data_IF_012992979535
#
_entry.id   IF_012992979535
#
_cell.length_a   1.000
_cell.length_b   1.000
_cell.length_c   1.000
_cell.angle_alpha   90.00
_cell.angle_beta   90.00
_cell.angle_gamma   90.00
#
_symmetry.space_group_name_H-M   'P 1'
#
loop_
_entity.id
_entity.type
_entity.pdbx_description
1 polymer ?
#
# COMPACT_ATOMS: atom_id res chain seq x y z
N UNK A 1 6.79 5.67 20.04
CA UNK A 1 5.94 4.45 20.02
C UNK A 1 4.44 4.77 20.10
N UNK A 2 3.74 5.02 19.27
CA UNK A 2 1.92 4.77 19.83
C UNK A 2 1.55 3.38 19.40
N UNK A 3 0.26 2.73 19.80
CA UNK A 3 -0.64 1.64 19.19
C UNK A 3 -1.70 0.92 20.06
N UNK A 4 -2.38 0.23 19.26
CA UNK A 4 -3.52 -0.65 19.65
C UNK A 4 -3.30 -1.99 19.10
N UNK A 5 -4.17 -2.82 20.54
CA UNK A 5 -4.36 -4.30 19.43
C UNK A 5 -5.57 -4.25 18.96
N UNK A 6 -5.38 -4.58 17.32
CA UNK A 6 -6.56 -5.32 16.78
C UNK A 6 -7.19 -6.06 16.70
N UNK A 7 -6.63 -7.14 17.05
CA UNK A 7 -6.86 -8.49 17.40
C UNK A 7 -5.83 -8.85 18.36
N UNK A 8 -6.37 -9.98 19.78
CA UNK A 8 -5.71 -10.11 20.67
C UNK A 8 -4.03 -10.60 20.51
N UNK A 9 -3.63 -10.91 19.72
CA UNK A 9 -2.18 -10.92 18.91
C UNK A 9 -1.58 -10.28 17.44
N UNK A 10 -2.13 -9.70 17.42
CA UNK A 10 -2.23 -8.38 16.24
C UNK A 10 -2.02 -6.96 16.67
N UNK A 11 -0.88 -6.23 16.69
CA UNK A 11 -0.72 -4.96 17.03
C UNK A 11 -0.72 -3.94 15.44
N UNK A 12 -1.45 -2.83 15.57
CA UNK A 12 -0.96 -2.06 14.85
C UNK A 12 -0.65 -0.37 15.32
N UNK A 13 0.79 -0.46 14.88
CA UNK A 13 1.30 0.83 15.68
C UNK A 13 2.04 1.74 14.80
N UNK A 14 3.04 3.22 15.42
CA UNK A 14 3.55 4.27 15.01
C UNK A 14 5.35 3.55 15.24
N UNK A 15 5.95 3.60 14.32
CA UNK A 15 7.56 3.31 14.32
C UNK A 15 8.46 3.44 16.27
N UNK A 16 9.07 2.07 16.22
CA UNK A 16 9.96 2.33 17.32
C UNK A 16 10.83 3.86 16.89
N UNK A 17 10.88 4.40 18.29
CA UNK A 17 12.41 5.37 18.20
C UNK A 17 13.80 5.26 18.30
N UNK A 18 13.45 4.09 19.65
CA UNK A 18 14.55 3.87 20.89
C UNK A 18 14.64 2.13 20.68
N UNK A 19 16.04 1.70 21.09
CA UNK A 19 16.26 0.52 21.31
C UNK A 19 15.27 0.15 22.46
N UNK A 20 14.97 1.06 23.57
CA UNK A 20 14.04 0.62 24.79
C UNK A 20 12.81 -0.01 24.28
N UNK A 21 12.25 0.71 23.25
CA UNK A 21 10.89 0.12 22.48
C UNK A 21 10.69 -0.96 22.07
N UNK A 22 12.02 -1.93 21.85
CA UNK A 22 11.95 -3.21 21.96
C UNK A 22 11.57 -3.88 23.05
N UNK A 23 12.51 -3.48 24.33
CA UNK A 23 12.11 -3.81 25.60
C UNK A 23 10.31 -3.71 26.03
N UNK A 24 9.74 -2.53 25.83
CA UNK A 24 8.45 -2.42 25.91
C UNK A 24 7.66 -3.68 25.45
N UNK A 25 7.95 -3.47 23.59
CA UNK A 25 7.20 -4.33 23.05
C UNK A 25 7.13 -6.17 23.70
N UNK A 26 8.81 -6.80 24.12
CA UNK A 26 8.50 -7.63 24.53
C UNK A 26 7.91 -8.31 25.91
N UNK A 27 8.07 -7.10 27.20
CA UNK A 27 6.88 -6.87 28.06
C UNK A 27 5.52 -7.31 28.33
N UNK A 28 5.00 -6.74 27.25
CA UNK A 28 3.64 -7.08 26.64
C UNK A 28 3.40 -8.12 25.73
N UNK A 29 4.25 -9.06 25.61
CA UNK A 29 4.50 -10.13 25.24
C UNK A 29 4.67 -10.84 23.48
N UNK A 30 5.46 -9.18 23.09
CA UNK A 30 5.71 -9.37 21.31
C UNK A 30 6.47 -10.17 20.81
N UNK A 31 6.12 -10.91 19.74
CA UNK A 31 7.19 -12.11 19.55
C UNK A 31 8.29 -11.53 17.93
N UNK A 32 6.87 -10.37 17.69
CA UNK A 32 7.71 -9.95 15.66
C UNK A 32 7.41 -8.29 15.86
N UNK A 33 8.51 -8.04 15.85
CA UNK A 33 8.25 -6.36 15.33
C UNK A 33 8.40 -6.42 14.01
N UNK A 34 7.34 -6.19 13.12
CA UNK A 34 7.13 -6.52 11.77
C UNK A 34 7.16 -5.14 11.06
N UNK A 35 8.78 -4.07 10.55
CA UNK A 35 8.58 -2.70 10.28
C UNK A 35 8.99 -2.82 8.74
N UNK A 36 7.93 -2.32 7.81
CA UNK A 36 7.55 -1.82 6.42
C UNK A 36 8.42 -0.51 6.41
N UNK A 37 8.73 0.00 7.09
CA UNK A 37 9.64 1.67 6.59
C UNK A 37 10.81 1.42 5.84
N UNK A 38 11.15 2.30 5.19
CA UNK A 38 12.48 2.20 4.25
C UNK A 38 13.02 3.30 4.40
N UNK A 39 14.61 3.51 4.66
CA UNK A 39 15.54 4.42 5.06
C UNK A 39 15.44 5.73 5.10
N UNK A 40 14.56 6.47 4.08
CA UNK A 40 14.35 7.89 4.03
C UNK A 40 13.73 8.24 5.42
N UNK A 41 12.43 6.98 5.44
CA UNK A 41 11.69 7.53 6.68
C UNK A 41 11.99 7.15 8.27
N UNK A 42 13.20 6.82 8.17
CA UNK A 42 13.86 6.48 9.21
C UNK A 42 14.97 7.39 9.49
N UNK A 43 15.68 8.13 8.42
CA UNK A 43 16.20 9.12 8.46
C UNK A 43 15.73 10.33 8.42
N UNK A 44 14.56 10.86 8.12
CA UNK A 44 13.45 11.93 8.25
C UNK A 44 13.26 12.19 10.08
N UNK A 45 13.28 11.14 10.93
CA UNK A 45 13.19 11.09 12.22
C UNK A 45 14.10 10.95 12.65
N UNK A 46 15.66 10.36 12.61
CA UNK A 46 16.83 10.04 13.30
C UNK A 46 16.27 8.98 14.10
N UNK A 47 15.82 8.17 13.42
CA UNK A 47 15.93 6.56 14.07
C UNK A 47 16.81 5.55 13.35
N UNK A 48 17.48 5.65 14.15
CA UNK A 48 18.72 4.20 14.09
C UNK A 48 17.81 3.03 14.43
N UNK A 49 18.11 2.44 13.24
CA UNK A 49 17.60 1.15 12.56
C UNK A 49 18.00 -0.29 13.21
N UNK A 50 19.51 0.03 12.75
CA UNK A 50 20.36 -0.74 13.26
C UNK A 50 20.62 -0.94 15.14
N UNK A 51 20.64 0.19 15.51
CA UNK A 51 20.61 -0.16 17.09
C UNK A 51 19.35 -0.83 17.77
N UNK A 52 18.46 -0.33 17.27
CA UNK A 52 16.80 -1.42 17.24
C UNK A 52 16.68 -2.84 16.78
N UNK A 53 17.71 -3.37 15.35
CA UNK A 53 17.74 -4.31 15.20
C UNK A 53 18.99 -5.40 16.36
N UNK A 54 19.81 -4.79 16.59
CA UNK A 54 21.03 -4.94 17.78
C UNK A 54 20.34 -5.51 18.88
N UNK A 55 19.37 -4.47 19.61
CA UNK A 55 18.56 -4.57 20.58
C UNK A 55 17.66 -5.37 20.83
N UNK A 56 16.98 -6.27 19.77
CA UNK A 56 16.27 -7.14 19.29
C UNK A 56 16.68 -8.22 19.92
N UNK A 57 17.86 -8.41 18.85
CA UNK A 57 18.37 -9.49 18.99
C UNK A 57 19.36 -10.01 20.46
N UNK A 58 19.66 -8.81 21.35
CA UNK A 58 20.23 -9.24 22.58
C UNK A 58 19.41 -9.70 23.44
N UNK A 59 18.21 -9.12 23.54
CA UNK A 59 16.96 -9.31 24.31
C UNK A 59 16.03 -10.44 24.20
N UNK A 60 16.45 -11.29 22.84
CA UNK A 60 16.34 -12.70 22.55
C UNK A 60 14.50 -12.67 22.64
N UNK A 61 14.05 -13.62 22.14
CA UNK A 61 12.86 -14.55 22.19
C UNK A 61 11.55 -13.08 21.67
N UNK A 62 12.52 -12.11 20.72
CA UNK A 62 11.41 -11.28 20.11
C UNK A 62 12.62 -10.79 18.89
N UNK A 63 12.05 -11.30 17.33
CA UNK A 63 12.35 -10.93 15.76
C UNK A 63 12.12 -9.41 15.50
N UNK A 64 13.45 -8.90 15.07
CA UNK A 64 12.51 -7.60 14.29
C UNK A 64 12.63 -8.54 12.87
N UNK A 65 12.23 -7.83 11.74
CA UNK A 65 11.80 -7.87 10.37
C UNK A 65 11.21 -6.62 9.61
N UNK A 66 12.09 -6.51 8.47
CA UNK A 66 11.78 -5.27 7.51
C UNK A 66 11.58 -6.30 6.36
N UNK A 67 10.49 -5.58 6.25
CA UNK A 67 9.77 -5.95 4.78
C UNK A 67 8.99 -4.42 4.46
N UNK A 68 9.55 -3.50 3.53
CA UNK A 68 9.32 -2.35 2.84
C UNK A 68 8.86 -2.06 2.29
N UNK A 69 7.94 -1.03 2.44
CA UNK A 69 6.85 -0.63 1.37
C UNK A 69 7.39 1.27 1.50
N UNK A 70 7.15 1.17 0.12
CA UNK A 70 7.39 3.31 0.02
C UNK A 70 6.24 3.69 0.92
N UNK A 71 6.48 5.17 1.12
CA UNK A 71 5.28 5.93 2.04
C UNK A 71 4.81 6.99 0.88
N UNK A 72 3.01 7.15 0.92
CA UNK A 72 2.95 8.14 0.16
C UNK A 72 2.27 7.40 -1.53
N UNK A 73 2.19 6.16 -1.54
CA UNK A 73 2.14 5.15 -2.62
C UNK A 73 1.48 4.23 -2.29
N UNK A 74 0.58 4.44 -2.99
CA UNK A 74 -0.95 3.35 -3.34
C UNK A 74 -0.35 2.24 -4.28
N UNK A 75 0.56 2.55 -4.98
CA UNK A 75 0.74 1.13 -5.69
C UNK A 75 2.14 1.12 -5.33
N UNK A 76 2.49 0.86 -5.12
CA UNK A 76 4.29 0.33 -4.29
C UNK A 76 3.33 -0.32 -3.41
N UNK A 77 2.42 0.02 -2.29
CA UNK A 77 1.49 -0.64 -1.32
C UNK A 77 0.85 -2.09 -2.01
N UNK A 78 -0.12 -1.63 -3.26
CA UNK A 78 -0.78 -3.07 -3.76
C UNK A 78 0.41 -3.81 -4.27
N UNK A 79 1.72 -3.25 -4.65
CA UNK A 79 2.42 -4.41 -5.98
C UNK A 79 3.31 -4.74 -4.32
N UNK A 80 3.54 -4.61 -3.69
CA UNK A 80 4.31 -5.19 -2.51
C UNK A 80 3.08 -5.97 -1.15
N UNK A 81 2.38 -5.64 -1.09
CA UNK A 81 1.33 -6.49 -0.13
C UNK A 81 1.44 -8.18 -0.30
N UNK A 82 1.54 -8.62 -1.16
CA UNK A 82 1.83 -10.22 -1.45
C UNK A 82 2.58 -10.92 -0.98
N UNK A 83 4.23 -10.32 -1.62
CA UNK A 83 5.34 -10.28 -0.75
C UNK A 83 5.42 -10.05 0.62
N UNK A 84 5.09 -9.16 1.54
CA UNK A 84 5.29 -8.31 2.36
C UNK A 84 4.46 -9.68 3.52
N UNK A 85 2.89 -9.40 2.71
CA UNK A 85 2.10 -10.60 3.82
C UNK A 85 2.15 -11.68 3.96
N UNK A 86 2.70 -12.01 2.65
CA UNK A 86 3.28 -13.50 2.81
C UNK A 86 4.42 -13.60 3.83
N UNK A 87 5.37 -13.07 4.33
CA UNK A 87 6.54 -12.68 4.89
C UNK A 87 5.91 -12.56 6.20
N UNK A 88 5.19 -11.69 6.39
CA UNK A 88 4.52 -11.97 7.82
C UNK A 88 3.75 -13.09 8.40
N UNK A 89 2.91 -13.52 7.41
CA UNK A 89 2.02 -15.34 7.63
C UNK A 89 3.14 -15.84 8.26
N UNK A 90 4.26 -15.93 7.40
CA UNK A 90 5.35 -17.50 7.65
C UNK A 90 5.99 -16.38 9.39
N UNK A 91 6.22 -15.31 9.71
CA UNK A 91 7.12 -14.73 10.90
C UNK A 91 5.80 -15.19 11.83
N UNK A 92 4.62 -14.82 11.93
CA UNK A 92 3.16 -14.88 12.68
C UNK A 92 3.54 -16.62 13.01
N UNK A 93 3.63 -17.44 12.16
CA UNK A 93 3.71 -19.14 12.07
C UNK A 93 4.49 -19.79 12.99
N UNK A 94 5.47 -18.99 12.34
CA UNK A 94 7.42 -19.54 13.34
C UNK A 94 7.28 -19.09 14.32
N UNK A 95 6.94 -17.62 14.90
CA UNK A 95 7.32 -17.23 16.12
C UNK A 95 5.91 -17.62 17.05
N UNK A 96 5.09 -17.40 16.89
CA UNK A 96 3.76 -17.58 17.44
C UNK A 96 3.86 -16.09 18.47
N UNK A 97 2.33 -15.67 19.12
CA UNK A 97 2.11 -14.74 19.85
C UNK A 97 2.34 -13.50 19.09
N UNK A 98 2.49 -12.44 19.81
CA UNK A 98 1.77 -11.16 19.51
C UNK A 98 2.84 -10.80 18.32
N UNK A 99 2.14 -10.14 17.56
CA UNK A 99 2.85 -9.74 15.84
C UNK A 99 2.48 -8.06 15.89
N UNK A 100 3.57 -7.16 16.30
CA UNK A 100 3.66 -5.69 16.14
C UNK A 100 4.31 -5.26 14.78
N UNK A 101 3.05 -4.54 14.22
CA UNK A 101 2.70 -4.38 12.54
C UNK A 101 3.35 -3.03 12.64
N UNK A 102 4.23 -2.55 12.42
CA UNK A 102 4.54 -0.87 11.98
C UNK A 102 4.90 -0.36 10.44
N UNK A 103 4.51 0.79 10.40
CA UNK A 103 5.56 2.10 9.26
C UNK A 103 5.77 2.80 10.09
N UNK A 104 5.76 4.11 9.99
CA UNK A 104 6.06 5.54 10.27
C UNK A 104 5.12 5.94 11.47
N UNK A 105 3.98 6.22 10.95
CA UNK A 105 2.80 6.96 11.62
C UNK A 105 2.22 5.87 12.34
N UNK A 106 2.12 4.35 11.95
CA UNK A 106 1.19 3.25 11.84
C UNK A 106 -0.43 3.87 11.09
N UNK A 107 -0.84 4.71 9.97
CA UNK A 107 -2.13 4.96 9.54
C UNK A 107 -1.84 4.66 8.56
N UNK A 108 -1.19 4.40 7.75
CA UNK A 108 -1.43 4.17 5.93
C UNK A 108 -1.03 2.34 5.97
N UNK A 109 0.33 2.21 5.33
CA UNK A 109 0.84 0.82 5.15
C UNK A 109 0.87 -0.04 6.29
N UNK A 110 1.21 0.10 7.75
CA UNK A 110 0.68 -0.94 8.80
C UNK A 110 -0.82 -1.56 8.62
N UNK A 111 -1.33 -0.16 8.82
CA UNK A 111 -3.14 -0.74 8.94
C UNK A 111 -3.54 -1.50 7.52
N UNK A 112 -2.91 -0.87 6.35
CA UNK A 112 -3.38 -1.80 5.39
C UNK A 112 -2.87 -3.57 5.55
N UNK A 113 -1.54 -3.22 5.43
CA UNK A 113 -0.61 -4.97 5.97
C UNK A 113 -1.60 -5.92 6.55
N UNK A 114 -1.86 -4.63 8.16
CA UNK A 114 -2.58 -5.73 9.03
C UNK A 114 -4.23 -6.44 8.76
N UNK A 115 -5.08 -5.66 8.16
CA UNK A 115 -6.65 -5.91 7.46
C UNK A 115 -6.00 -6.43 6.01
N UNK A 116 -5.21 -6.77 5.31
CA UNK A 116 -4.73 -7.56 4.36
C UNK A 116 -4.34 -9.36 4.58
N UNK A 117 -3.78 -9.19 6.17
CA UNK A 117 -3.51 -10.28 6.21
C UNK A 117 -4.70 -11.08 7.10
N UNK A 118 -5.58 -10.36 8.07
CA UNK A 118 -6.84 -10.32 8.32
C UNK A 118 -7.76 -11.00 7.17
N UNK A 119 -8.31 -10.64 5.93
CA UNK A 119 -8.60 -10.87 4.77
C UNK A 119 -7.92 -12.07 4.37
N UNK A 120 -6.98 -12.19 4.36
CA UNK A 120 -6.58 -13.32 3.11
C UNK A 120 -5.70 -14.51 4.46
N UNK A 121 -5.94 -14.21 5.38
CA UNK A 121 -5.23 -14.99 6.17
C UNK A 121 -6.01 -16.04 7.22
N UNK A 122 -7.10 -15.31 7.82
CA UNK A 122 -7.73 -15.40 8.89
C UNK A 122 -9.35 -15.51 8.68
N UNK A 123 -9.72 -15.15 7.37
CA UNK A 123 -10.91 -15.55 7.16
C UNK A 123 -11.98 -14.22 7.15
N UNK A 124 -11.76 -13.01 7.60
CA UNK A 124 -12.48 -11.93 7.67
C UNK A 124 -13.16 -11.67 6.46
N UNK A 125 -14.09 -11.01 6.29
CA UNK A 125 -15.04 -10.07 5.26
C UNK A 125 -13.68 -8.53 5.14
N UNK A 126 -13.32 -7.74 3.83
CA UNK A 126 -12.52 -6.92 4.26
C UNK A 126 -13.54 -5.91 5.04
N UNK A 127 -14.78 -5.84 4.83
CA UNK A 127 -15.21 -4.44 5.37
C UNK A 127 -15.02 -4.64 6.64
N UNK A 128 -15.70 -5.85 7.56
CA UNK A 128 -15.68 -6.57 9.01
C UNK A 128 -14.57 -5.98 9.73
N UNK A 129 -13.55 -6.28 8.45
CA UNK A 129 -12.20 -6.53 9.30
C UNK A 129 -11.57 -4.78 9.64
N UNK A 130 -11.90 -3.78 8.71
CA UNK A 130 -11.73 -2.16 8.27
C UNK A 130 -12.34 -1.97 9.29
N UNK A 131 -13.93 -2.10 9.72
CA UNK A 131 -14.50 -1.28 10.33
C UNK A 131 -13.61 -1.38 11.80
N UNK A 132 -13.37 -3.19 12.34
CA UNK A 132 -12.90 -3.79 13.52
C UNK A 132 -11.80 -2.70 13.86
N UNK A 133 -10.82 -2.40 12.82
CA UNK A 133 -9.45 -1.97 12.98
C UNK A 133 -9.46 -0.19 12.88
N UNK A 134 -10.66 0.51 12.77
CA UNK A 134 -11.16 1.84 12.85
C UNK A 134 -11.61 1.74 13.97
N UNK A 135 -12.49 1.31 14.75
CA UNK A 135 -13.39 1.07 15.88
C UNK A 135 -12.17 1.33 17.11
N UNK A 136 -10.79 0.72 16.75
CA UNK A 136 -10.03 1.05 17.73
C UNK A 136 -8.55 2.13 17.63
N UNK A 137 -8.40 2.08 15.91
CA UNK A 137 -7.68 2.81 15.64
C UNK A 137 -8.10 3.64 14.47
N UNK A 138 -8.28 4.93 14.62
CA UNK A 138 -8.41 5.37 13.42
C UNK A 138 -7.30 5.95 12.40
N UNK A 139 -7.45 5.84 11.50
CA UNK A 139 -6.50 5.25 10.28
C UNK A 139 -7.00 5.39 8.93
N UNK A 140 -6.01 5.33 8.09
CA UNK A 140 -6.18 5.00 6.47
C UNK A 140 -6.00 4.16 5.38
N UNK A 141 -6.08 2.84 5.52
CA UNK A 141 -5.50 1.28 5.62
C UNK A 141 -5.27 1.19 3.88
N UNK A 142 -6.11 2.55 3.15
CA UNK A 142 -5.84 2.72 1.58
C UNK A 142 -6.73 0.86 0.98
N UNK A 143 -8.23 0.87 1.41
CA UNK A 143 -8.93 -0.70 1.10
C UNK A 143 -8.39 -0.90 -0.71
N UNK A 144 -8.12 0.26 -1.49
CA UNK A 144 -8.58 0.23 -3.20
C UNK A 144 -7.04 -0.54 -3.22
N UNK A 145 -6.14 -0.15 -2.37
CA UNK A 145 -4.83 -1.14 -2.82
C UNK A 145 -4.88 -2.92 -2.84
N UNK A 146 -6.00 -2.82 -1.37
CA UNK A 146 -5.76 -3.95 -0.47
C UNK A 146 -7.08 -5.06 -1.82
N UNK A 147 -7.60 -3.94 -2.68
CA UNK A 147 -8.76 -5.09 -3.31
C UNK A 147 -8.07 -4.64 -4.60
N UNK A 148 -7.40 -4.31 -5.12
CA UNK A 148 -6.25 -4.61 -6.63
C UNK A 148 -5.35 -5.41 -6.68
N UNK A 149 -4.42 -5.53 -5.30
CA UNK A 149 -3.86 -6.37 -4.88
C UNK A 149 -4.20 -7.80 -4.80
N UNK A 150 -5.57 -8.10 -4.35
CA UNK A 150 -6.22 -9.17 -4.43
C UNK A 150 -6.94 -9.65 -5.86
N UNK A 151 -6.86 -8.71 -6.44
CA UNK A 151 -7.51 -9.13 -8.04
C UNK A 151 -6.44 -9.42 -8.96
N UNK A 152 -5.24 -8.53 -8.74
CA UNK A 152 -3.70 -9.22 -9.08
C UNK A 152 -3.34 -10.26 -8.72
N UNK A 153 -3.64 -10.85 -7.13
CA UNK A 153 -3.10 -12.71 -6.93
C UNK A 153 -4.29 -13.22 -7.90
N UNK A 154 -5.31 -12.94 -8.15
CA UNK A 154 -6.78 -13.65 -8.89
C UNK A 154 -6.69 -13.83 -10.59
N UNK A 155 -6.45 -13.08 -10.65
CA UNK A 155 -6.48 -12.88 -11.89
C UNK A 155 -5.23 -12.47 -12.92
N UNK A 156 -4.15 -11.95 -12.14
CA UNK A 156 -2.75 -11.69 -12.84
C UNK A 156 -2.61 -10.30 -13.02
N UNK A 157 -1.78 -9.62 -13.57
CA UNK A 157 -1.18 -8.45 -13.87
C UNK A 157 -1.19 -7.75 -15.05
N UNK A 158 -2.48 -7.92 -16.10
CA UNK A 158 -2.65 -7.39 -17.44
C UNK A 158 -2.46 -5.50 -16.83
N UNK A 159 -1.32 -5.18 -18.02
CA UNK A 159 -1.01 -3.85 -18.27
C UNK A 159 -1.30 -3.20 -19.65
N UNK A 160 -1.79 -1.63 -19.34
CA UNK A 160 -2.28 -0.85 -21.07
C UNK A 160 -1.29 -0.17 -20.85
N UNK A 161 -1.51 0.50 -21.97
CA UNK A 161 -0.39 2.09 -21.94
C UNK A 161 -1.84 3.12 -21.47
N UNK A 162 -1.30 4.08 -21.16
CA UNK A 162 -1.97 5.41 -21.11
C UNK A 162 -1.73 6.34 -21.20
N UNK A 163 -2.14 7.14 -22.12
CA UNK A 163 -2.00 8.50 -22.36
C UNK A 163 -2.11 9.77 -21.94
N UNK A 164 -1.09 10.79 -21.36
CA UNK A 164 -1.94 11.36 -19.94
C UNK A 164 -1.38 12.57 -21.04
N UNK A 165 -2.20 13.73 -21.46
CA UNK A 165 -1.89 14.95 -22.29
C UNK A 165 -2.18 16.41 -21.36
N UNK A 166 -1.53 17.30 -21.61
CA UNK A 166 -1.69 18.43 -20.76
C UNK A 166 -1.26 19.86 -22.07
N UNK A 167 -2.64 20.81 -22.41
CA UNK A 167 -2.07 21.42 -23.59
C UNK A 167 -2.37 22.83 -23.14
N UNK A 168 -1.45 23.87 -23.15
CA UNK A 168 -1.23 25.02 -22.61
C UNK A 168 0.10 25.53 -23.44
N UNK A 169 -0.30 26.39 -23.77
CA UNK A 169 0.66 27.60 -24.67
C UNK A 169 1.75 28.17 -24.01
N UNK A 170 1.57 28.71 -22.65
CA UNK A 170 2.56 29.38 -21.83
C UNK A 170 3.53 28.72 -20.92
N UNK A 171 3.24 26.83 -20.60
CA UNK A 171 3.85 26.54 -19.88
C UNK A 171 5.36 26.21 -19.97
N UNK A 172 6.18 26.32 -19.07
CA UNK A 172 7.80 25.58 -19.60
C UNK A 172 8.02 24.43 -19.33
N UNK A 173 7.22 23.65 -18.15
CA UNK A 173 7.37 22.74 -17.17
C UNK A 173 5.99 22.00 -16.92
N UNK A 174 5.53 20.39 -17.28
CA UNK A 174 4.98 19.99 -16.96
C UNK A 174 5.13 18.62 -16.26
N UNK A 175 4.78 17.90 -15.36
CA UNK A 175 5.40 17.17 -14.86
C UNK A 175 4.03 16.43 -13.94
N UNK A 176 4.25 15.25 -13.17
CA UNK A 176 2.80 14.69 -12.77
C UNK A 176 3.81 14.01 -11.53
N UNK A 177 2.52 13.64 -10.49
CA UNK A 177 2.81 13.38 -9.67
C UNK A 177 1.81 12.31 -9.00
N UNK A 178 1.67 11.09 -8.15
CA UNK A 178 0.52 10.16 -7.61
C UNK A 178 0.63 8.36 -8.99
N UNK A 179 -0.49 8.48 -9.71
CA UNK A 179 -0.24 7.62 -10.65
C UNK A 179 0.55 5.83 -9.57
N UNK A 180 1.57 5.71 -9.89
CA UNK A 180 2.07 4.18 -10.51
C UNK A 180 3.62 4.50 -9.81
N UNK A 181 3.84 6.01 -9.82
CA UNK A 181 5.17 6.17 -8.64
C UNK A 181 5.29 6.79 -7.29
N UNK A 182 3.89 7.59 -7.02
CA UNK A 182 3.60 7.95 -5.48
C UNK A 182 3.56 9.16 -5.91
N UNK A 183 2.95 9.87 -4.59
CA UNK A 183 3.07 11.03 -3.81
C UNK A 183 4.14 12.02 -4.05
N UNK A 184 5.12 11.12 -3.47
CA UNK A 184 6.49 11.84 -3.44
C UNK A 184 7.79 12.00 -4.20
N UNK A 185 6.86 11.94 -5.80
CA UNK A 185 7.80 11.45 -6.57
C UNK A 185 6.88 12.37 -7.56
N UNK A 186 8.04 12.65 -8.58
CA UNK A 186 7.64 13.68 -9.88
C UNK A 186 8.14 12.91 -11.29
N UNK A 187 6.96 12.83 -12.33
CA UNK A 187 8.16 12.29 -13.37
C UNK A 187 7.54 13.79 -14.60
N UNK A 188 8.61 14.12 -15.54
CA UNK A 188 7.77 15.49 -16.35
C UNK A 188 7.50 14.41 -17.67
N UNK A 189 6.48 15.44 -18.01
CA UNK A 189 6.06 15.13 -19.63
C UNK A 189 6.72 15.51 -20.71
N UNK A 190 6.52 14.90 -21.76
CA UNK A 190 7.60 15.35 -23.06
C UNK A 190 6.80 16.44 -24.10
N UNK A 191 7.39 17.82 -24.58
CA UNK A 191 6.46 18.51 -25.24
C UNK A 191 6.74 18.20 -27.19
N UNK A 192 5.23 18.44 -27.08
CA UNK A 192 5.52 17.99 -28.86
C UNK A 192 5.39 19.22 -29.37
N UNK A 193 5.92 19.87 -30.64
CA UNK A 193 5.63 21.12 -31.15
C UNK A 193 4.76 20.69 -32.36
N UNK A 194 4.97 19.77 -32.84
CA UNK A 194 3.97 19.50 -33.56
C UNK A 194 2.47 19.81 -33.36
N UNK A 195 2.16 19.85 -32.12
CA UNK A 195 0.44 19.30 -32.04
C UNK A 195 0.53 20.17 -30.36
N UNK A 196 1.61 21.26 -30.06
CA UNK A 196 1.34 21.85 -28.92
C UNK A 196 0.79 21.36 -27.76
N UNK A 197 1.15 19.93 -27.28
CA UNK A 197 1.10 20.05 -26.21
C UNK A 197 2.11 18.93 -25.19
N UNK A 198 1.83 18.84 -24.05
CA UNK A 198 2.68 17.79 -23.41
C UNK A 198 1.82 16.39 -23.10
N UNK A 199 2.75 15.13 -23.54
CA UNK A 199 2.22 13.99 -23.63
C UNK A 199 3.28 13.08 -22.51
N UNK A 200 2.58 11.89 -21.52
CA UNK A 200 3.17 10.76 -20.78
C UNK A 200 2.69 9.74 -21.12
N UNK A 201 3.41 8.74 -22.05
CA UNK A 201 2.95 7.27 -21.99
C UNK A 201 3.67 6.54 -20.56
N UNK A 202 2.37 5.99 -20.13
CA UNK A 202 2.57 4.74 -18.88
C UNK A 202 1.87 3.72 -18.97
N UNK A 203 2.72 2.09 -18.87
CA UNK A 203 2.73 1.00 -19.05
C UNK A 203 1.82 0.97 -17.51
N UNK A 204 0.53 0.70 -17.23
CA UNK A 204 -0.37 0.83 -15.91
C UNK A 204 -0.82 -0.35 -15.65
N UNK A 205 -0.89 -1.01 -14.56
CA UNK A 205 -1.85 -2.39 -14.09
C UNK A 205 -3.37 -2.34 -14.28
N UNK A 206 -3.73 -2.75 -14.70
CA UNK A 206 -5.49 -2.50 -14.85
C UNK A 206 -5.93 -2.24 -13.44
N UNK A 207 -6.86 -1.04 -13.03
CA UNK A 207 -7.29 -0.48 -11.77
C UNK A 207 -7.48 1.03 -11.85
N UNK A 208 -7.60 1.78 -11.04
CA UNK A 208 -7.59 3.07 -10.75
C UNK A 208 -6.50 3.96 -10.05
N UNK A 209 -6.21 4.72 -10.96
CA UNK A 209 -4.73 5.76 -10.26
C UNK A 209 -5.22 7.13 -10.13
N UNK A 210 -5.43 7.67 -9.09
CA UNK A 210 -5.16 9.09 -8.68
C UNK A 210 -3.69 9.65 -9.38
N UNK A 211 -4.21 11.15 -9.76
CA UNK A 211 -2.66 11.93 -9.93
C UNK A 211 -3.11 12.98 -9.91
N UNK A 212 -2.18 13.91 -10.21
CA UNK A 212 -1.83 15.69 -10.21
C UNK A 212 -1.14 16.00 -11.38
N UNK A 213 -1.39 16.82 -11.72
CA UNK A 213 -0.11 17.70 -12.54
C UNK A 213 0.53 18.97 -11.54
N UNK A 214 1.86 19.16 -12.01
CA UNK A 214 2.93 19.99 -11.83
C UNK A 214 3.37 21.07 -13.34
N UNK A 215 2.23 22.26 -13.03
CA UNK A 215 2.95 22.96 -14.42
C UNK A 215 3.59 24.07 -13.33
N UNK A 216 4.41 24.13 -14.19
CA UNK A 216 5.30 25.46 -13.51
C UNK A 216 5.81 25.76 -12.07
N UNK A 217 6.07 24.28 -11.36
CA UNK A 217 6.03 24.17 -10.09
C UNK A 217 4.73 24.16 -9.39
N UNK A 218 3.34 24.36 -9.89
CA UNK A 218 1.59 24.43 -9.42
C UNK A 218 1.12 23.50 -9.42
N UNK A 219 0.83 22.79 -8.22
CA UNK A 219 -0.10 21.72 -8.30
C UNK A 219 -0.96 21.87 -8.44
N UNK A 220 -1.72 21.09 -10.41
CA UNK A 220 -2.89 21.76 -11.23
C UNK A 220 -3.34 20.78 -11.34
N UNK A 221 -4.92 20.72 -11.56
CA UNK A 221 -5.84 19.72 -11.70
C UNK A 221 -6.02 19.67 -13.59
N UNK A 222 -5.98 18.82 -14.12
CA UNK A 222 -6.36 19.35 -15.73
C UNK A 222 -8.10 19.09 -15.31
N UNK A 223 -8.92 19.97 -16.28
CA UNK A 223 -10.31 20.22 -15.73
C UNK A 223 -11.06 19.78 -16.99
N UNK A 224 -9.88 19.02 -18.26
CA UNK A 224 -10.83 18.29 -19.10
C UNK A 224 -10.45 16.89 -19.01
N UNK A 225 -9.96 16.50 -17.98
CA UNK A 225 -9.85 14.74 -17.50
C UNK A 225 -10.89 14.64 -16.23
N UNK A 226 -11.11 13.22 -15.99
CA UNK A 226 -12.05 12.58 -14.51
C UNK A 226 -11.23 13.24 -13.56
N UNK A 227 -11.89 13.75 -12.93
CA UNK A 227 -11.64 14.41 -11.24
C UNK A 227 -12.22 13.23 -10.38
N UNK A 228 -11.38 13.30 -9.18
CA UNK A 228 -12.02 12.81 -7.93
C UNK A 228 -12.95 13.61 -7.01
N UNK A 229 -14.25 13.18 -6.45
CA UNK A 229 -14.76 14.29 -5.56
C UNK A 229 -13.65 14.66 -4.37
N UNK A 230 -13.85 15.75 -3.76
CA UNK A 230 -12.86 16.25 -3.06
C UNK A 230 -12.65 15.32 -1.63
N UNK A 231 -11.21 14.85 -1.43
CA UNK A 231 -11.20 14.21 -0.28
C UNK A 231 -11.19 15.24 1.42
N UNK A 232 -11.37 14.39 1.80
CA UNK A 232 -11.40 14.92 3.32
C UNK A 232 -10.25 16.38 3.74
N UNK A 233 -9.26 16.20 3.15
CA UNK A 233 -9.09 17.60 3.47
C UNK A 233 -9.13 18.43 2.47
N UNK A 234 -9.94 18.37 1.32
CA UNK A 234 -10.68 19.27 0.60
C UNK A 234 -9.51 18.97 -1.15
N UNK A 235 -8.84 18.14 -0.95
CA UNK A 235 -7.84 18.16 -2.23
C UNK A 235 -8.76 17.56 -3.63
N UNK A 236 -8.65 18.15 -4.25
CA UNK A 236 -8.83 17.02 -5.89
C UNK A 236 -7.86 17.09 -6.57
N UNK A 237 -8.18 15.34 -6.82
CA UNK A 237 -7.15 14.92 -7.96
C UNK A 237 -7.95 14.75 -9.60
N UNK A 238 -7.01 14.67 -10.48
CA UNK A 238 -7.55 13.78 -11.34
C UNK A 238 -7.09 12.33 -11.18
N UNK A 239 -7.90 11.57 -12.19
CA UNK A 239 -7.58 10.07 -12.00
C UNK A 239 -7.78 9.47 -13.14
N UNK A 240 -7.35 8.27 -13.37
CA UNK A 240 -7.54 7.33 -14.65
C UNK A 240 -7.94 5.60 -14.33
N UNK A 241 -8.81 5.52 -14.92
CA UNK A 241 -9.32 3.95 -14.61
C UNK A 241 -8.50 3.11 -16.07
N UNK A 242 -7.75 2.28 -15.54
CA UNK A 242 -7.42 1.29 -17.06
C UNK A 242 -8.11 -0.03 -16.75
N UNK A 243 -8.89 0.15 -18.00
CA UNK A 243 -9.75 -1.54 -18.60
C UNK A 243 -8.46 -2.53 -18.75
N UNK A 244 -9.04 -3.73 -18.57
CA UNK A 244 -7.75 -4.46 -19.34
C UNK A 244 -8.82 -5.07 -20.53
N UNK A 245 -8.86 -4.69 -21.60
CA UNK A 245 -9.22 -4.70 -23.09
C UNK A 245 -9.06 -6.25 -23.49
N UNK A 246 -7.75 -6.50 -23.27
CA UNK A 246 -7.28 -8.02 -23.25
C UNK A 246 -8.16 -9.51 -22.64
N UNK A 247 -8.47 -8.68 -21.34
CA UNK A 247 -9.05 -9.78 -20.38
C UNK A 247 -9.95 -10.53 -20.97
N UNK A 248 -10.12 -11.51 -20.64
CA UNK A 248 -11.61 -12.68 -20.51
C UNK A 248 -12.63 -12.34 -19.75
N UNK A 249 -14.09 -12.80 -20.31
CA UNK A 249 -15.13 -12.12 -19.56
C UNK A 249 -15.54 -12.79 -17.74
N UNK A 250 -14.72 -13.45 -17.70
CA UNK A 250 -14.99 -14.43 -16.38
C UNK A 250 -13.60 -13.55 -15.56
N UNK A 251 -12.96 -13.10 -16.29
CA UNK A 251 -12.15 -12.47 -15.18
C UNK A 251 -12.24 -10.84 -15.01
N UNK A 252 -12.88 -10.31 -15.79
CA UNK A 252 -13.21 -8.87 -15.73
C UNK A 252 -14.98 -8.79 -14.79
N UNK A 253 -15.21 -9.64 -14.57
CA UNK A 253 -16.48 -10.30 -13.68
C UNK A 253 -15.92 -10.41 -12.15
N UNK A 254 -14.97 -11.17 -12.09
CA UNK A 254 -13.96 -11.56 -10.96
C UNK A 254 -13.65 -9.79 -10.45
N UNK A 255 -13.16 -9.59 -11.30
CA UNK A 255 -12.41 -7.91 -11.24
C UNK A 255 -13.28 -7.00 -10.61
N UNK A 256 -14.66 -7.29 -11.05
CA UNK A 256 -15.48 -5.99 -10.39
C UNK A 256 -16.21 -6.45 -9.16
N UNK A 257 -16.85 -8.00 -9.26
CA UNK A 257 -17.09 -8.42 -7.90
C UNK A 257 -15.63 -8.18 -6.55
N UNK A 258 -14.80 -8.32 -7.26
CA UNK A 258 -13.64 -7.93 -6.02
C UNK A 258 -13.30 -6.51 -5.84
N UNK A 259 -13.89 -5.66 -6.71
CA UNK A 259 -13.44 -4.57 -6.56
C UNK A 259 -14.70 -3.56 -5.63
N UNK A 260 -16.00 -4.06 -5.14
CA UNK A 260 -17.40 -3.82 -4.40
C UNK A 260 -16.75 -3.83 -3.13
N UNK A 261 -17.91 -2.74 -2.48
CA UNK A 261 -17.21 -1.82 -1.36
C UNK A 261 -17.01 -3.34 -0.25
N UNK A 262 -17.22 -4.71 -0.38
CA UNK A 262 -17.43 -5.63 0.83
C UNK A 262 -17.27 -6.92 -0.02
N UNK A 263 -15.82 -7.09 -0.97
CA UNK A 263 -15.54 -8.51 -1.55
C UNK A 263 -15.41 -9.68 -0.78
N UNK A 264 -16.46 -10.24 -0.78
CA UNK A 264 -15.75 -11.57 0.13
C UNK A 264 -15.65 -12.70 -1.18
N UNK A 265 -13.96 -13.48 -0.32
CA UNK A 265 -13.83 -14.36 -1.09
C UNK A 265 -13.98 -15.46 -0.23
N UNK A 266 -14.23 -16.47 -1.46
CA UNK A 266 -14.76 -18.19 -1.89
C UNK A 266 -13.83 -18.98 -1.22
N UNK A 267 -14.02 -19.94 -0.67
CA UNK A 267 -12.60 -20.89 -0.03
C UNK A 267 -11.97 -21.17 -1.73
N UNK A 268 -11.93 -21.31 -2.48
CA UNK A 268 -11.51 -21.68 -3.86
C UNK A 268 -10.50 -20.37 -3.72
N UNK A 269 -10.92 -19.04 -4.13
CA UNK A 269 -10.08 -17.94 -4.27
C UNK A 269 -9.03 -17.48 -2.80
N UNK A 270 -9.53 -17.99 -1.56
CA UNK A 270 -8.43 -18.26 -0.83
C UNK A 270 -7.76 -19.01 -0.68
N UNK A 271 -7.96 -20.46 -1.48
CA UNK A 271 -7.19 -21.60 -1.15
C UNK A 271 -6.07 -21.00 -2.42
N UNK A 272 -6.62 -20.39 -3.44
CA UNK A 272 -5.58 -19.82 -4.77
C UNK A 272 -4.24 -18.68 -3.82
N UNK A 273 -5.04 -17.68 -3.60
CA UNK A 273 -4.06 -16.35 -2.69
C UNK A 273 -2.89 -17.28 -1.66
N UNK A 274 -3.59 -18.33 -0.66
CA UNK A 274 -3.10 -18.81 0.34
C UNK A 274 -1.23 -19.85 -0.80
N UNK A 275 -1.79 -20.69 -1.66
CA UNK A 275 -1.00 -21.56 -2.17
C UNK A 275 0.20 -20.66 -3.07
N UNK A 276 -0.07 -19.72 -3.81
CA UNK A 276 0.59 -18.30 -4.27
C UNK A 276 1.64 -17.43 -3.24
N UNK A 277 0.73 -17.25 -2.12
CA UNK A 277 1.87 -16.64 -1.21
C UNK A 277 2.59 -17.60 -0.43
N UNK A 278 2.48 -18.53 -0.30
CA UNK A 278 3.10 -19.55 0.44
C UNK A 278 4.25 -20.34 -0.45
N UNK A 279 4.32 -20.16 -1.73
CA UNK A 279 5.38 -20.36 -3.01
C UNK A 279 6.07 -18.99 -2.66
N UNK A 280 6.12 -17.83 -2.27
CA UNK A 280 6.59 -16.58 -2.44
C UNK A 280 8.39 -17.07 -1.65
N UNK A 281 9.22 -16.59 -1.91
CA UNK A 281 10.27 -16.86 -0.74
C UNK A 281 10.16 -15.55 0.25
N UNK A 282 10.70 -15.23 1.44
CA UNK A 282 10.60 -14.72 2.95
C UNK A 282 11.47 -13.62 2.27
N UNK A 283 11.16 -11.85 2.51
CA UNK A 283 11.59 -10.78 2.38
C UNK A 283 13.09 -10.56 3.15
#
# INVERSE_FOLDING_TARGET
MNYNFILPDVIVGSCLQTPLDVDRLKKIGVKTIFCLQQDPDLEYFGVDICAIQERAKETGGIEHIRAQIRDFDPFDLRVRLPAVVATLYKAVQRNKGITYIHCTAGLGRAPAVALTYMYWFLGYDLLEANELLLSVRPCFPKLEAIRNATCDLLTGSAKETVFLKWQDDDCRTVEISGLDIGWGQMVPLTYVSSENHWILARELLVGRYEYKYIVDGVWTTNPHEPLTEPNKDGHINNFVEVVGDCQDSETKRLRQRLMQESPALNDIERQIIRRKLLSLPSL
#
